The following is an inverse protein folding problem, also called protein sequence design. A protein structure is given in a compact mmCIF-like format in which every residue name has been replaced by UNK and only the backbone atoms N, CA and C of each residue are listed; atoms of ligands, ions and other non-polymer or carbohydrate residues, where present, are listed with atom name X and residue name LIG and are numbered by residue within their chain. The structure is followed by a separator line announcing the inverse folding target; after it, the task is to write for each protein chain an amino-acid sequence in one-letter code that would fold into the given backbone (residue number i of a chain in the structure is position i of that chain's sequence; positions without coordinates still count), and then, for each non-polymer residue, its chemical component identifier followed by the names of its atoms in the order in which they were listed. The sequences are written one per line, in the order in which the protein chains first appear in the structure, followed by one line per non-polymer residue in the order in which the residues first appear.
data_IF_821904482404
#
_entry.id   IF_821904482404
#
_cell.length_a   1.000
_cell.length_b   1.000
_cell.length_c   1.000
_cell.angle_alpha   90.00
_cell.angle_beta   90.00
_cell.angle_gamma   90.00
#
_symmetry.space_group_name_H-M   'P 1'
#
loop_
_entity.id
_entity.type
_entity.pdbx_description
1 polymer ?
#
# COMPACT_ATOMS: atom_id res chain seq x y z
N UNK A 1 30.60 -6.85 30.21
CA UNK A 1 29.90 -4.82 30.17
C UNK A 1 29.54 -5.18 28.58
N UNK A 2 28.23 -4.97 28.27
CA UNK A 2 26.72 -4.40 28.43
C UNK A 2 25.92 -5.01 27.58
N UNK A 3 24.87 -5.68 28.62
CA UNK A 3 23.60 -6.16 28.09
C UNK A 3 22.57 -4.82 28.10
N UNK A 4 22.39 -4.21 26.63
CA UNK A 4 21.56 -2.99 26.98
C UNK A 4 20.27 -3.73 26.04
N UNK A 5 20.00 -4.27 26.95
CA UNK A 5 18.37 -4.35 27.18
C UNK A 5 17.35 -3.21 26.85
N UNK A 6 16.97 -2.69 26.24
CA UNK A 6 15.99 -1.52 25.71
C UNK A 6 14.68 -1.93 26.70
N UNK A 7 14.49 -1.86 28.07
CA UNK A 7 13.06 -2.52 28.80
C UNK A 7 12.23 -1.46 29.08
N UNK A 8 11.17 -1.15 28.19
CA UNK A 8 10.10 -0.01 28.68
C UNK A 8 9.14 -1.00 29.21
N UNK A 9 8.94 -0.71 30.53
CA UNK A 9 7.98 -1.49 31.86
C UNK A 9 8.08 -2.70 31.86
N UNK A 10 8.97 -3.85 32.03
CA UNK A 10 8.84 -5.42 32.45
C UNK A 10 8.28 -5.75 31.06
N UNK A 11 8.22 -5.90 29.85
CA UNK A 11 7.81 -6.39 28.66
C UNK A 11 8.78 -6.53 27.60
N UNK A 12 9.17 -7.50 27.24
CA UNK A 12 10.41 -8.25 26.27
C UNK A 12 10.05 -7.39 24.87
N UNK A 13 10.56 -6.41 24.46
CA UNK A 13 10.58 -5.73 22.96
C UNK A 13 10.52 -6.95 21.95
N UNK A 14 9.72 -7.56 21.49
CA UNK A 14 9.34 -8.41 20.73
C UNK A 14 9.11 -7.70 19.36
N UNK A 15 9.89 -7.58 18.37
CA UNK A 15 10.10 -6.81 16.99
C UNK A 15 9.52 -8.22 15.54
N UNK A 16 8.26 -7.66 15.44
CA UNK A 16 7.68 -8.48 14.15
C UNK A 16 9.32 -8.51 12.95
N UNK A 17 9.22 -9.67 12.65
CA UNK A 17 9.92 -9.60 11.24
C UNK A 17 9.30 -9.69 10.27
N UNK A 18 9.62 -8.24 9.78
CA UNK A 18 9.12 -7.32 7.95
C UNK A 18 8.96 -8.51 6.75
N UNK A 19 8.96 -9.83 7.25
CA UNK A 19 8.90 -10.67 6.04
C UNK A 19 7.57 -11.21 6.09
N UNK A 20 7.36 -11.40 7.34
CA UNK A 20 5.22 -11.82 7.32
C UNK A 20 4.88 -10.53 6.65
N UNK A 21 4.90 -9.27 7.39
CA UNK A 21 3.86 -8.13 6.82
C UNK A 21 4.23 -8.40 5.07
N UNK A 22 5.50 -8.14 4.68
CA UNK A 22 5.47 -7.77 3.18
C UNK A 22 5.14 -9.05 2.43
N UNK A 23 4.83 -10.52 2.06
CA UNK A 23 4.36 -11.52 2.09
C UNK A 23 2.86 -11.44 2.28
N UNK A 24 2.24 -11.14 3.37
CA UNK A 24 0.97 -11.02 3.27
C UNK A 24 0.49 -9.30 2.42
N UNK A 25 1.21 -8.16 2.34
CA UNK A 25 0.95 -7.35 1.34
C UNK A 25 0.85 -8.03 -0.21
N UNK A 26 2.21 -8.73 -0.19
CA UNK A 26 2.12 -9.34 -1.83
C UNK A 26 0.86 -10.44 -2.51
N UNK A 27 0.43 -10.97 -1.10
CA UNK A 27 -1.03 -11.87 -1.08
C UNK A 27 -2.27 -10.87 -1.29
N UNK A 28 -2.64 -9.52 -0.49
CA UNK A 28 -3.36 -9.06 -0.68
C UNK A 28 -3.26 -7.94 -1.94
N UNK A 29 -2.36 -7.85 -2.85
CA UNK A 29 -2.06 -7.09 -4.05
C UNK A 29 -2.45 -8.14 -5.16
N UNK A 30 -2.09 -9.50 -5.50
CA UNK A 30 -2.65 -10.62 -5.99
C UNK A 30 -4.55 -10.66 -5.79
N UNK A 31 -4.80 -11.27 -4.73
CA UNK A 31 -6.31 -10.60 -4.63
C UNK A 31 -7.02 -9.87 -4.97
N UNK A 32 -6.86 -8.57 -4.50
CA UNK A 32 -6.97 -7.46 -5.30
C UNK A 32 -7.26 -7.52 -6.72
N UNK A 33 -6.14 -7.65 -7.42
CA UNK A 33 -6.10 -7.69 -9.23
C UNK A 33 -6.85 -8.88 -9.60
N UNK A 34 -7.40 -9.81 -8.55
CA UNK A 34 -8.11 -10.84 -9.10
C UNK A 34 -9.11 -10.53 -8.85
N UNK A 35 -9.51 -10.09 -8.09
CA UNK A 35 -11.02 -9.26 -7.64
C UNK A 35 -11.17 -7.83 -8.64
N UNK A 36 -10.47 -7.42 -9.06
CA UNK A 36 -10.90 -6.38 -10.32
C UNK A 36 -10.60 -6.85 -11.44
N UNK A 37 -10.17 -7.75 -11.97
CA UNK A 37 -10.26 -8.57 -12.89
C UNK A 37 -11.35 -9.14 -12.93
N UNK A 38 -11.82 -9.77 -11.65
CA UNK A 38 -13.55 -10.70 -12.22
C UNK A 38 -14.85 -9.77 -12.23
N UNK A 39 -14.77 -8.79 -11.89
CA UNK A 39 -15.58 -8.09 -11.69
C UNK A 39 -15.90 -6.49 -12.81
N UNK A 40 -14.79 -6.68 -13.33
CA UNK A 40 -14.58 -5.43 -13.99
C UNK A 40 -13.56 -6.10 -15.63
N UNK A 41 -14.31 -6.55 -16.13
CA UNK A 41 -13.30 -7.11 -17.65
C UNK A 41 -13.03 -5.90 -18.83
N UNK A 42 -12.11 -6.03 -19.09
CA UNK A 42 -12.07 -5.03 -20.13
C UNK A 42 -12.07 -3.42 -19.31
N UNK A 43 -12.53 -2.69 -18.16
CA UNK A 43 -12.39 -1.80 -17.48
C UNK A 43 -10.91 -0.27 -17.52
N UNK A 44 -11.19 0.00 -18.35
CA UNK A 44 -10.12 1.35 -17.83
C UNK A 44 -10.42 2.12 -16.40
N UNK A 45 -9.28 2.07 -15.83
CA UNK A 45 -9.38 2.76 -14.68
C UNK A 45 -8.48 4.16 -14.73
N UNK A 46 -9.25 5.19 -14.30
CA UNK A 46 -8.87 6.55 -14.35
C UNK A 46 -9.09 7.10 -13.32
N UNK A 47 -7.56 7.71 -12.78
CA UNK A 47 -7.52 8.49 -10.77
C UNK A 47 -7.49 9.88 -11.50
N UNK A 48 -7.53 10.49 -10.28
CA UNK A 48 -7.48 11.67 -10.43
C UNK A 48 -5.93 11.99 -9.79
N UNK A 49 -4.87 13.22 -10.02
CA UNK A 49 -4.07 13.55 -9.35
C UNK A 49 -4.24 14.11 -8.06
N UNK A 50 -5.15 13.97 -7.49
CA UNK A 50 -5.45 14.69 -6.37
C UNK A 50 -4.62 14.95 -4.98
N UNK A 51 -3.87 15.75 -5.80
CA UNK A 51 -2.74 16.65 -4.28
C UNK A 51 -3.32 17.39 -3.39
N UNK A 52 -3.80 15.79 -2.51
CA UNK A 52 -4.44 16.77 -0.91
C UNK A 52 -2.63 17.30 -0.60
N UNK A 53 -2.94 18.84 -0.36
CA UNK A 53 -1.39 19.17 0.56
C UNK A 53 -1.72 18.47 1.67
N UNK A 54 -0.65 17.69 2.16
CA UNK A 54 -0.42 16.70 3.44
C UNK A 54 -1.45 17.46 4.59
N UNK A 55 -2.44 16.91 4.60
CA UNK A 55 -3.38 17.54 5.80
C UNK A 55 -3.31 16.68 6.98
N UNK A 56 -2.70 17.71 8.39
CA UNK A 56 -2.34 17.38 9.56
C UNK A 56 -4.01 16.14 9.91
N UNK A 57 -3.34 14.89 10.34
CA UNK A 57 -4.99 14.01 10.67
C UNK A 57 -5.03 12.96 9.34
N UNK A 58 -4.96 13.24 7.77
CA UNK A 58 -4.41 12.67 6.77
C UNK A 58 -3.88 11.58 6.56
N UNK A 59 -4.63 10.09 6.35
CA UNK A 59 -3.17 9.01 5.79
C UNK A 59 -2.67 9.42 4.19
N UNK A 60 -1.80 9.46 4.14
CA UNK A 60 -0.73 9.75 3.02
C UNK A 60 -1.45 9.02 2.05
N UNK A 61 -2.32 9.30 1.07
CA UNK A 61 -3.24 8.55 0.03
C UNK A 61 -2.14 7.83 -0.61
N UNK A 62 -2.27 6.35 -0.60
CA UNK A 62 -1.43 5.06 -1.25
C UNK A 62 -1.35 5.13 -2.97
N UNK A 63 -1.46 6.59 -3.37
CA UNK A 63 -2.24 6.55 -4.89
C UNK A 63 -0.89 5.91 -5.64
N UNK A 64 0.06 6.47 -5.21
CA UNK A 64 1.45 5.95 -6.15
C UNK A 64 1.77 4.58 -6.30
N UNK A 65 1.48 3.85 -4.86
CA UNK A 65 1.55 2.08 -4.73
C UNK A 65 0.57 1.50 -5.51
N UNK A 66 -0.20 1.77 -5.93
CA UNK A 66 -1.44 1.20 -6.25
C UNK A 66 -1.59 1.64 -8.04
N UNK A 67 -1.55 2.58 -8.45
CA UNK A 67 -1.44 2.91 -9.50
C UNK A 67 0.15 2.03 -9.79
N UNK A 68 1.14 1.91 -9.40
CA UNK A 68 2.14 1.07 -9.89
C UNK A 68 1.70 -0.73 -9.73
N UNK A 69 1.18 -1.04 -8.74
CA UNK A 69 0.55 -2.42 -8.48
C UNK A 69 -0.38 -2.17 -9.99
N UNK A 70 -1.29 -1.49 -10.20
CA UNK A 70 -1.69 -1.82 -11.61
C UNK A 70 -1.58 -1.70 -12.90
N UNK A 71 -0.76 -0.88 -13.37
CA UNK A 71 0.13 -0.67 -14.19
C UNK A 71 1.02 -2.05 -14.28
N UNK A 72 1.66 -2.87 -13.47
CA UNK A 72 2.42 -4.04 -13.42
C UNK A 72 1.42 -5.24 -13.94
N UNK A 73 0.31 -5.34 -13.15
CA UNK A 73 -1.14 -6.21 -13.46
C UNK A 73 -1.32 -6.17 -14.75
N UNK A 74 -1.49 -5.00 -15.72
CA UNK A 74 -1.33 -5.01 -17.21
C UNK A 74 -3.06 -4.41 -17.26
N UNK A 75 -3.06 -3.45 -16.55
CA UNK A 75 -4.60 -2.67 -16.52
C UNK A 75 -4.39 -1.13 -16.89
N UNK A 76 -5.01 -1.03 -18.39
CA UNK A 76 -5.01 0.39 -18.68
C UNK A 76 -5.33 1.35 -17.71
N UNK A 77 -4.09 2.28 -17.40
CA UNK A 77 -4.68 3.30 -16.02
C UNK A 77 -4.12 4.65 -16.43
N UNK A 78 -5.49 5.72 -16.48
CA UNK A 78 -5.02 7.26 -16.70
C UNK A 78 -4.80 7.69 -15.56
N UNK A 79 -4.01 9.09 -15.48
CA UNK A 79 -4.34 9.94 -14.46
C UNK A 79 -4.87 11.13 -15.58
N UNK A 80 -6.20 11.50 -14.75
CA UNK A 80 -6.32 13.15 -14.81
C UNK A 80 -5.64 14.06 -14.03
N UNK A 81 -5.17 15.02 -15.05
CA UNK A 81 -4.27 16.32 -14.15
C UNK A 81 -5.72 17.54 -14.05
N UNK A 82 -5.63 17.74 -12.90
CA UNK A 82 -7.48 18.67 -12.64
C UNK A 82 -6.35 20.23 -12.61
N UNK A 83 -5.45 20.21 -12.85
CA UNK A 83 -4.45 21.82 -12.84
C UNK A 83 -4.61 22.11 -14.57
#
# INVERSE_FOLDING_TARGET
MLNTTLVTNGFALHRKSKLSSKLNKFKSDQRLVATLRARFPGATFVMGDYSAPNVRFQEPIRDKGFRRLLKKSGFPVFLIDEN
#
